data_IF_829923949217
#
_entry.id   IF_829923949217
#
_cell.length_a   1.000
_cell.length_b   1.000
_cell.length_c   1.000
_cell.angle_alpha   90.00
_cell.angle_beta   90.00
_cell.angle_gamma   90.00
#
_symmetry.space_group_name_H-M   'P 1'
#
loop_
_entity.id
_entity.type
_entity.pdbx_description
1 polymer ?
#
# COMPACT_ATOMS: atom_id res chain seq x y z
N UNK A 1 -2.29 -22.61 -10.13
CA UNK A 1 -2.11 -22.49 -9.08
C UNK A 1 -1.86 -23.40 -8.61
N UNK A 2 -0.47 -23.85 -7.57
CA UNK A 2 -0.03 -24.49 -6.84
C UNK A 2 -1.06 -25.09 -5.43
N UNK A 3 -1.12 -25.62 -5.30
CA UNK A 3 -1.97 -26.54 -3.55
C UNK A 3 -2.02 -26.04 -2.77
N UNK A 4 -0.61 -24.67 -2.78
CA UNK A 4 -0.17 -24.43 -1.48
C UNK A 4 -0.53 -22.44 -1.48
N UNK A 5 -0.71 -22.28 -2.71
CA UNK A 5 -1.47 -21.05 -2.79
C UNK A 5 -2.97 -21.41 -2.74
N UNK A 6 -4.22 -22.03 -3.10
CA UNK A 6 -5.31 -22.54 -2.77
C UNK A 6 -5.61 -22.36 -1.07
N UNK A 7 -4.81 -22.82 -0.65
CA UNK A 7 -4.45 -22.88 0.96
C UNK A 7 -4.40 -21.25 1.60
N UNK A 8 -3.45 -20.90 1.01
CA UNK A 8 -2.72 -19.44 1.57
C UNK A 8 -3.63 -18.38 1.04
N UNK A 9 -4.78 -18.60 -0.15
CA UNK A 9 -6.04 -17.98 -0.38
C UNK A 9 -6.97 -17.98 0.53
N UNK A 10 -7.03 -19.21 0.96
CA UNK A 10 -8.49 -19.91 1.88
C UNK A 10 -7.87 -18.86 3.27
N UNK A 11 -6.73 -19.12 3.85
CA UNK A 11 -6.42 -18.23 5.04
C UNK A 11 -6.59 -16.50 4.72
N UNK A 12 -6.05 -16.44 3.65
CA UNK A 12 -6.17 -14.83 3.51
C UNK A 12 -7.64 -14.11 3.56
N UNK A 13 -8.57 -15.25 2.75
CA UNK A 13 -9.85 -14.63 2.65
C UNK A 13 -10.53 -14.86 4.33
N UNK A 14 -10.33 -15.99 4.54
CA UNK A 14 -10.77 -15.86 6.22
C UNK A 14 -10.11 -15.01 7.13
N UNK A 15 -9.34 -14.36 6.65
CA UNK A 15 -8.90 -13.75 7.72
C UNK A 15 -9.06 -11.97 7.10
N UNK A 16 -9.49 -11.74 6.12
CA UNK A 16 -10.23 -10.31 5.51
C UNK A 16 -11.35 -10.71 5.32
N UNK A 17 -12.51 -11.52 6.29
CA UNK A 17 -13.69 -11.95 6.62
C UNK A 17 -13.78 -11.06 8.50
N UNK A 18 -12.55 -11.71 8.82
CA UNK A 18 -12.68 -11.24 10.41
C UNK A 18 -12.13 -10.09 10.29
N UNK A 19 -11.13 -9.19 9.75
CA UNK A 19 -10.55 -7.88 10.04
C UNK A 19 -12.41 -6.93 9.33
N UNK A 20 -12.86 -7.64 8.49
CA UNK A 20 -13.94 -7.04 8.00
C UNK A 20 -14.99 -6.95 9.40
N UNK A 21 -15.22 -7.65 10.19
CA UNK A 21 -16.25 -8.17 11.08
C UNK A 21 -15.59 -7.24 12.46
N UNK A 22 -14.16 -7.18 12.43
CA UNK A 22 -13.45 -6.40 13.77
C UNK A 22 -13.71 -5.02 13.24
N UNK A 23 -13.46 -4.37 12.41
CA UNK A 23 -13.67 -2.82 11.78
C UNK A 23 -15.05 -2.43 11.15
N UNK A 24 -16.29 -3.35 10.87
CA UNK A 24 -17.32 -3.18 10.11
C UNK A 24 -18.24 -1.62 11.02
N UNK A 25 -18.00 -1.36 12.50
CA UNK A 25 -18.74 -0.26 12.91
C UNK A 25 -17.31 0.65 13.15
N UNK A 26 -16.21 0.46 12.51
CA UNK A 26 -15.36 1.08 13.12
C UNK A 26 -15.41 2.70 12.09
N UNK A 27 -15.46 4.13 12.59
CA UNK A 27 -15.21 5.07 11.44
C UNK A 27 -13.56 5.35 11.85
N UNK A 28 -12.93 5.49 11.14
CA UNK A 28 -11.85 6.38 11.80
C UNK A 28 -12.01 7.58 11.81
N UNK A 29 -11.19 8.12 12.56
CA UNK A 29 -11.03 9.88 12.51
C UNK A 29 -10.01 10.28 11.15
N UNK A 30 -10.31 10.27 10.36
CA UNK A 30 -9.42 11.48 9.35
C UNK A 30 -9.42 12.86 9.46
N UNK A 31 -8.23 13.56 9.54
CA UNK A 31 -8.21 14.67 9.77
C UNK A 31 -8.22 15.38 8.40
N UNK A 32 -8.77 16.69 8.69
CA UNK A 32 -8.82 17.56 6.98
C UNK A 32 -7.61 18.09 6.23
N UNK A 33 -6.55 18.21 7.32
CA UNK A 33 -5.46 18.48 6.77
C UNK A 33 -4.31 17.70 7.16
N UNK A 34 -2.95 17.32 6.61
CA UNK A 34 -2.43 16.63 7.51
C UNK A 34 -1.05 16.86 6.31
N UNK A 35 0.00 16.16 6.27
CA UNK A 35 0.91 15.84 5.92
C UNK A 35 1.67 14.19 5.14
N UNK A 36 0.33 13.77 6.07
CA UNK A 36 0.50 11.94 5.72
C UNK A 36 -0.48 11.26 5.23
N UNK A 37 -0.52 10.95 3.92
CA UNK A 37 -2.03 10.23 3.41
C UNK A 37 -1.20 8.53 3.10
N UNK A 38 -2.72 7.87 3.58
CA UNK A 38 -2.94 6.58 3.07
C UNK A 38 -3.29 6.76 1.56
N UNK A 39 -3.19 6.28 0.48
CA UNK A 39 -3.01 6.40 -0.95
C UNK A 39 -3.50 5.22 -1.65
N UNK A 40 -4.94 4.69 -1.92
CA UNK A 40 -4.87 3.76 -3.12
C UNK A 40 -5.43 4.58 -4.17
N UNK A 41 -5.27 3.07 -5.30
CA UNK A 41 -5.49 3.33 -6.71
C UNK A 41 -6.03 2.32 -7.31
N UNK A 42 -7.46 2.36 -7.09
CA UNK A 42 -8.33 0.73 -7.38
C UNK A 42 -9.38 1.44 -8.10
N UNK A 43 -9.09 1.50 -9.29
CA UNK A 43 -10.56 2.08 -10.08
C UNK A 43 -11.63 1.29 -10.28
N UNK A 44 -11.58 -0.11 -9.93
CA UNK A 44 -12.32 -0.78 -10.15
C UNK A 44 -13.37 -1.04 -9.03
N UNK A 45 -14.79 -1.74 -9.29
CA UNK A 45 -15.62 -1.83 -8.36
C UNK A 45 -15.00 -3.45 -7.51
N UNK A 46 -14.26 -3.33 -6.64
CA UNK A 46 -13.54 -4.15 -5.74
C UNK A 46 -14.32 -5.04 -4.41
N UNK A 47 -14.84 -5.78 -3.80
CA UNK A 47 -15.54 -5.98 -2.92
C UNK A 47 -15.25 -5.66 -1.85
N UNK A 48 -13.57 -5.91 -1.80
CA UNK A 48 -12.89 -6.21 -0.56
C UNK A 48 -11.97 -4.54 0.00
N UNK A 49 -12.79 -3.44 -0.68
CA UNK A 49 -12.07 -1.98 -0.89
C UNK A 49 -12.29 -1.08 0.60
N UNK A 50 -13.52 -1.37 0.69
CA UNK A 50 -13.87 -1.07 2.19
C UNK A 50 -13.40 -1.59 3.47
N UNK A 51 -13.32 -3.06 3.46
CA UNK A 51 -12.40 -3.59 4.42
C UNK A 51 -11.06 -3.49 4.36
N UNK A 52 -9.93 -2.87 3.46
CA UNK A 52 -8.73 -2.64 3.57
C UNK A 52 -8.59 -1.38 4.25
N UNK A 53 -9.54 -0.46 3.32
CA UNK A 53 -9.62 1.18 3.60
C UNK A 53 -9.70 1.50 5.54
N UNK A 54 -11.22 0.72 6.17
CA UNK A 54 -11.22 0.86 7.31
C UNK A 54 -9.91 0.39 8.10
N UNK A 55 -9.56 -1.49 8.28
CA UNK A 55 -8.53 -1.80 8.99
C UNK A 55 -7.02 -0.78 8.71
N UNK A 56 -6.66 -0.34 7.39
CA UNK A 56 -5.41 0.04 7.16
C UNK A 56 -5.87 1.42 7.82
N UNK A 57 -6.89 2.33 7.98
CA UNK A 57 -7.00 3.22 8.90
C UNK A 57 -7.33 3.40 9.88
N UNK A 58 -7.31 2.16 10.56
CA UNK A 58 -7.90 2.14 11.93
C UNK A 58 -6.29 1.49 12.60
N UNK A 59 -5.16 0.84 12.07
CA UNK A 59 -3.86 0.88 12.56
C UNK A 59 -3.18 2.18 12.02
N UNK A 60 -3.12 2.88 11.52
CA UNK A 60 -2.83 4.45 11.30
C UNK A 60 -3.50 5.36 12.12
N UNK A 61 -4.69 4.95 12.37
CA UNK A 61 -4.91 6.67 13.44
C UNK A 61 -5.69 5.90 14.88
N UNK A 62 -5.78 4.72 14.88
CA UNK A 62 -6.09 4.57 16.19
C UNK A 62 -4.89 3.92 17.23
N UNK A 63 -4.36 5.08 17.41
CA UNK A 63 -2.74 5.08 18.11
C UNK A 63 -1.97 6.60 19.07
N UNK A 64 -1.51 6.26 19.97
CA UNK A 64 -1.13 7.42 20.57
C UNK A 64 -0.30 8.43 19.87
N UNK A 65 0.23 8.11 18.62
CA UNK A 65 0.84 9.16 17.50
C UNK A 65 0.13 10.24 17.54
N UNK A 66 1.04 11.33 17.39
CA UNK A 66 0.28 12.70 17.42
C UNK A 66 -0.18 12.95 15.89
N UNK A 67 0.93 11.96 14.95
CA UNK A 67 0.52 11.95 13.88
C UNK A 67 -0.88 11.61 13.50
N UNK A 68 -1.32 11.93 12.78
CA UNK A 68 -3.08 11.27 12.61
C UNK A 68 -3.08 11.32 10.37
N UNK A 69 -3.41 10.20 10.06
CA UNK A 69 -3.37 10.31 8.48
C UNK A 69 -4.39 10.46 7.56
N UNK A 70 -4.58 11.38 6.76
CA UNK A 70 -5.52 11.08 5.69
C UNK A 70 -5.80 9.92 4.94
N UNK A 71 -6.77 10.11 3.80
CA UNK A 71 -6.79 9.05 3.29
C UNK A 71 -6.84 9.65 1.72
N UNK A 72 -6.53 9.25 0.56
CA UNK A 72 -6.73 9.64 -0.83
C UNK A 72 -6.86 8.56 -1.36
N UNK A 73 -8.31 8.48 -2.48
CA UNK A 73 -8.71 7.31 -3.18
C UNK A 73 -8.43 7.63 -4.38
N UNK A 74 -7.60 7.22 -5.55
CA UNK A 74 -7.83 7.17 -6.95
C UNK A 74 -8.60 6.44 -7.81
N UNK A 75 -9.41 6.77 -8.15
CA UNK A 75 -10.92 5.80 -8.22
C UNK A 75 -11.05 6.32 -9.69
N UNK A 76 -12.02 5.13 -10.96
CA UNK A 76 -12.67 4.93 -11.87
C UNK A 76 -13.67 5.83 -11.70
N UNK A 77 -14.63 5.64 -13.60
CA UNK A 77 -15.94 6.29 -13.95
C UNK A 77 -16.94 4.72 -12.37
N UNK A 78 -16.79 4.06 -13.50
CA UNK A 78 -17.56 2.66 -12.72
C UNK A 78 -17.46 2.39 -11.19
N UNK A 79 -16.57 2.94 -10.10
CA UNK A 79 -16.71 2.94 -8.74
C UNK A 79 -17.24 4.17 -8.61
N UNK A 80 -17.64 4.83 -8.99
CA UNK A 80 -17.40 6.36 -8.35
C UNK A 80 -18.82 6.12 -7.02
N UNK A 81 -19.94 5.68 -7.29
CA UNK A 81 -20.99 5.50 -6.69
C UNK A 81 -20.37 4.63 -5.23
N UNK A 82 -19.79 3.78 -5.65
CA UNK A 82 -18.94 2.88 -4.42
C UNK A 82 -18.00 3.59 -3.79
N UNK A 83 -17.23 4.59 -3.98
CA UNK A 83 -15.47 5.47 -3.24
C UNK A 83 -16.78 6.75 -3.02
N UNK A 84 -17.72 7.12 -3.37
CA UNK A 84 -18.58 8.47 -2.65
C UNK A 84 -19.35 7.78 -1.12
N UNK A 85 -19.66 6.61 -1.36
CA UNK A 85 -20.10 6.34 -0.48
C UNK A 85 -18.84 5.56 0.69
N UNK A 86 -18.07 5.29 0.11
CA UNK A 86 -17.01 5.50 1.24
C UNK A 86 -16.41 6.46 1.60
N UNK A 87 -16.41 7.97 1.46
CA UNK A 87 -16.41 9.05 1.43
C UNK A 87 -17.50 9.71 2.49
N UNK A 88 -18.73 9.19 2.10
CA UNK A 88 -19.86 9.45 3.13
C UNK A 88 -19.94 9.14 4.30
N UNK A 89 -19.30 8.21 4.62
CA UNK A 89 -19.19 7.28 5.88
C UNK A 89 -17.73 7.26 6.58
N UNK A 90 -17.12 8.06 6.05
CA UNK A 90 -16.01 8.09 6.58
C UNK A 90 -15.27 9.36 6.83
N UNK A 91 -16.10 10.73 6.08
CA UNK A 91 -15.76 11.75 6.37
C UNK A 91 -14.46 12.16 5.76
N UNK A 92 -13.86 13.80 5.30
CA UNK A 92 -12.64 13.93 4.85
C UNK A 92 -11.74 13.44 4.07
N UNK A 93 -12.65 12.14 3.07
CA UNK A 93 -12.21 11.61 2.32
C UNK A 93 -11.72 11.96 1.00
N UNK A 94 -10.00 12.27 0.33
CA UNK A 94 -10.06 13.29 -0.93
C UNK A 94 -10.00 11.66 -1.74
N UNK A 95 -11.01 12.07 -2.80
CA UNK A 95 -11.16 11.53 -3.89
C UNK A 95 -10.84 12.06 -5.18
N UNK A 96 -10.02 11.41 -6.40
CA UNK A 96 -9.31 12.08 -7.08
C UNK A 96 -9.91 10.57 -8.52
N UNK A 97 -10.89 11.22 -9.61
CA UNK A 97 -11.22 10.31 -10.37
C UNK A 97 -9.88 10.05 -11.30
N UNK A 98 -9.60 9.02 -11.81
CA UNK A 98 -8.41 9.16 -13.12
C UNK A 98 -9.44 9.18 -14.18
N UNK A 99 -10.46 8.73 -14.96
CA UNK A 99 -10.81 8.51 -15.66
C UNK A 99 -10.70 7.34 -16.30
N UNK A 100 -10.22 6.07 -16.00
CA UNK A 100 -9.72 4.89 -16.10
C UNK A 100 -10.92 3.78 -15.11
N UNK A 101 -11.08 3.02 -15.91
CA UNK A 101 -12.32 2.14 -15.07
C UNK A 101 -11.44 0.70 -15.02
N UNK A 102 -10.15 0.58 -15.41
CA UNK A 102 -9.55 -0.22 -15.32
C UNK A 102 -7.90 -0.30 -16.08
N UNK A 103 -6.84 -0.91 -15.13
CA UNK A 103 -5.50 -1.04 -15.42
C UNK A 103 -5.07 -2.43 -15.70
N UNK A 104 -3.73 -2.85 -16.90
CA UNK A 104 -3.28 -3.42 -17.03
C UNK A 104 -2.12 -3.31 -16.08
N UNK A 105 -1.41 -4.29 -15.81
CA UNK A 105 -0.26 -4.15 -15.06
C UNK A 105 0.45 -3.28 -15.23
N UNK A 106 1.15 -3.20 -16.37
CA UNK A 106 1.73 -2.52 -16.97
C UNK A 106 1.31 -1.03 -17.53
N UNK A 107 -0.16 -0.64 -17.41
CA UNK A 107 -0.96 0.66 -17.06
C UNK A 107 -0.40 1.15 -15.88
N UNK A 108 -1.05 0.21 -14.44
CA UNK A 108 -0.57 0.80 -13.34
C UNK A 108 0.88 1.42 -12.93
N UNK A 109 1.84 0.77 -13.88
CA UNK A 109 2.71 1.10 -13.33
C UNK A 109 3.45 2.01 -14.14
N UNK A 110 2.95 2.31 -14.92
CA UNK A 110 3.11 3.50 -16.36
C UNK A 110 2.86 5.14 -15.38
N UNK A 111 1.20 4.71 -15.12
CA UNK A 111 0.19 6.05 -14.31
C UNK A 111 1.20 6.11 -12.61
N UNK A 112 1.99 4.97 -12.31
CA UNK A 112 2.76 5.63 -11.05
C UNK A 112 3.98 6.08 -11.25
N UNK A 113 4.37 5.79 -12.40
CA UNK A 113 5.96 6.28 -13.07
C UNK A 113 6.12 7.98 -13.32
N UNK A 114 4.66 8.32 -13.46
CA UNK A 114 4.06 9.53 -14.18
C UNK A 114 4.19 10.94 -13.16
N UNK A 115 4.82 12.18 -13.36
CA UNK A 115 5.01 13.18 -12.76
C UNK A 115 3.20 13.91 -12.15
N UNK A 116 2.50 13.42 -13.31
CA UNK A 116 0.99 13.74 -12.88
C UNK A 116 0.16 13.19 -11.37
N UNK A 117 0.52 11.95 -11.82
CA UNK A 117 0.40 10.76 -10.35
C UNK A 117 0.46 11.26 -9.12
N UNK A 118 1.80 12.01 -9.17
CA UNK A 118 2.82 12.25 -7.78
C UNK A 118 2.17 13.83 -7.63
N UNK A 119 2.15 14.49 -8.54
CA UNK A 119 1.40 15.84 -7.85
C UNK A 119 0.05 15.76 -7.66
N UNK A 120 -0.62 14.81 -8.10
CA UNK A 120 -1.89 14.69 -7.44
C UNK A 120 -2.12 14.35 -5.91
N UNK A 121 -1.01 13.23 -5.42
CA UNK A 121 -0.72 12.95 -4.42
C UNK A 121 -1.01 14.38 -3.30
N UNK A 122 -1.78 14.08 -1.85
CA UNK A 122 -1.62 14.63 -1.37
C UNK A 122 -0.70 14.43 0.11
N UNK A 123 -0.46 15.63 0.53
CA UNK A 123 0.81 15.18 1.59
C UNK A 123 2.07 15.23 1.36
N UNK A 124 3.09 15.04 2.13
CA UNK A 124 4.54 15.16 2.59
C UNK A 124 5.22 13.79 2.09
N UNK A 125 4.44 12.84 2.63
CA UNK A 125 4.49 11.33 2.84
C UNK A 125 3.13 10.70 2.45
N UNK A 126 3.46 9.54 1.32
CA UNK A 126 2.64 8.63 1.00
C UNK A 126 2.63 7.27 1.63
N UNK A 127 1.39 6.36 2.14
CA UNK A 127 1.79 5.07 2.57
C UNK A 127 0.48 4.67 1.13
N UNK A 128 1.47 4.23 0.21
CA UNK A 128 1.09 3.35 -0.49
C UNK A 128 0.28 2.00 -0.17
N UNK A 129 -1.34 1.92 -0.36
CA UNK A 129 -1.76 0.35 -0.56
C UNK A 129 -2.47 -0.24 -1.68
N UNK A 130 -2.55 -1.63 -1.57
CA UNK A 130 -3.36 -2.08 -2.49
C UNK A 130 -4.74 -3.31 -1.68
N UNK A 131 -5.49 -3.49 -2.64
CA UNK A 131 -6.62 -4.23 -2.29
C UNK A 131 -6.17 -5.62 -1.67
N UNK A 132 -5.14 -6.09 -1.64
CA UNK A 132 -4.00 -7.57 -1.57
C UNK A 132 -3.38 -6.99 -0.30
N UNK A 133 -3.35 -6.22 0.42
CA UNK A 133 -2.42 -5.88 1.41
C UNK A 133 -3.51 -5.44 2.54
N UNK A 134 -2.48 -5.32 3.72
CA UNK A 134 -3.16 -4.98 5.12
C UNK A 134 -2.07 -4.15 6.03
N UNK A 135 -2.44 -3.60 6.55
CA UNK A 135 -1.95 -3.35 7.93
C UNK A 135 -1.72 -4.22 8.80
N UNK A 136 -1.46 -4.90 10.15
CA UNK A 136 -1.43 -6.32 11.09
C UNK A 136 -1.29 -5.01 12.24
N UNK A 137 -0.70 -4.34 12.45
CA UNK A 137 -0.30 -3.45 13.39
C UNK A 137 -0.30 -2.15 13.63
N UNK A 138 -0.10 -1.17 14.39
CA UNK A 138 0.49 0.28 14.50
C UNK A 138 1.79 0.25 14.37
N UNK A 139 2.75 1.42 14.45
CA UNK A 139 3.70 1.70 14.36
C UNK A 139 4.84 2.34 13.16
N UNK A 140 4.20 2.87 12.29
CA UNK A 140 4.08 3.41 10.83
C UNK A 140 5.29 4.46 10.98
N UNK A 141 5.13 5.07 12.30
CA UNK A 141 6.52 5.65 12.40
C UNK A 141 7.35 5.74 12.84
N UNK A 142 7.49 4.27 13.11
CA UNK A 142 9.53 3.82 12.99
C UNK A 142 10.01 4.15 11.33
N UNK A 143 8.70 4.44 10.38
CA UNK A 143 9.39 4.37 9.28
C UNK A 143 9.42 5.58 8.31
N UNK A 144 8.82 6.69 8.97
CA UNK A 144 8.69 8.47 8.48
C UNK A 144 10.19 9.05 7.96
N UNK A 145 11.73 8.17 8.78
CA UNK A 145 12.41 8.99 7.99
C UNK A 145 13.44 8.52 6.61
N UNK A 146 12.48 7.54 5.99
CA UNK A 146 12.66 6.86 4.77
C UNK A 146 12.53 7.69 3.58
N UNK A 147 12.85 7.86 2.54
CA UNK A 147 12.16 8.45 1.44
C UNK A 147 11.73 7.11 1.00
N UNK A 148 12.21 6.01 0.67
CA UNK A 148 10.98 4.44 0.44
C UNK A 148 11.56 3.51 1.56
N UNK A 149 10.20 2.95 1.82
CA UNK A 149 10.40 1.45 2.29
C UNK A 149 9.15 0.99 1.72
N UNK A 150 9.36 -0.45 1.36
CA UNK A 150 8.16 -1.29 0.91
C UNK A 150 9.03 -2.90 1.64
N UNK A 151 8.31 -4.20 0.85
CA UNK A 151 9.29 -5.36 1.27
C UNK A 151 10.38 -5.74 0.50
N UNK A 152 11.32 -6.67 1.05
CA UNK A 152 12.31 -7.23 0.74
C UNK A 152 12.02 -7.94 -0.79
N UNK A 153 13.14 -8.34 -2.13
CA UNK A 153 13.07 -9.61 -2.49
C UNK A 153 13.50 -10.31 -2.56
N UNK A 154 13.31 -11.12 -2.69
CA UNK A 154 14.23 -12.79 -2.61
C UNK A 154 15.38 -12.50 -3.81
N UNK A 155 15.13 -12.05 -4.44
CA UNK A 155 16.86 -11.36 -5.35
C UNK A 155 16.93 -10.05 -5.26
N UNK A 156 18.03 -9.33 -5.62
CA UNK A 156 18.11 -8.09 -5.96
C UNK A 156 17.53 -7.88 -7.32
N UNK A 157 17.44 -6.60 -7.32
CA UNK A 157 16.49 -6.07 -8.61
C UNK A 157 17.11 -4.23 -8.43
N UNK A 158 18.01 -4.10 -10.10
CA UNK A 158 18.52 -2.68 -9.80
C UNK A 158 19.85 -2.66 -8.93
N UNK A 159 20.36 -3.86 -8.26
CA UNK A 159 21.11 -3.75 -7.18
C UNK A 159 20.95 -3.46 -5.61
N UNK A 160 19.11 -3.33 -5.95
CA UNK A 160 18.42 -3.02 -4.45
C UNK A 160 17.83 -4.70 -4.20
N UNK A 161 17.45 -4.75 -3.04
CA UNK A 161 16.92 -5.44 -2.03
C UNK A 161 15.55 -5.44 -1.86
N UNK A 162 15.58 -3.92 -1.79
CA UNK A 162 14.29 -3.51 -1.35
C UNK A 162 13.64 -2.84 -2.51
N UNK A 163 11.90 -2.82 -2.21
CA UNK A 163 11.56 -1.67 -2.93
C UNK A 163 9.99 -2.39 -3.14
N UNK A 164 9.22 -3.38 -3.08
CA UNK A 164 8.19 -3.82 -3.73
C UNK A 164 7.27 -2.78 -3.24
N UNK A 165 6.49 -2.38 -3.93
CA UNK A 165 5.14 -1.45 -4.23
C UNK A 165 3.81 -1.30 -3.47
N UNK A 166 3.48 -2.50 -3.84
CA UNK A 166 1.88 -2.59 -3.32
C UNK A 166 1.60 -2.46 -2.34
N UNK A 167 2.73 -2.57 -0.73
CA UNK A 167 2.29 -1.53 0.36
C UNK A 167 3.55 -0.85 0.63
N UNK A 168 4.21 0.58 0.53
CA UNK A 168 5.20 0.87 0.38
C UNK A 168 5.06 2.57 0.89
N UNK A 169 6.09 3.27 2.03
CA UNK A 169 5.91 4.19 2.13
C UNK A 169 6.79 5.21 1.36
N UNK A 170 6.58 5.97 0.93
CA UNK A 170 7.43 6.93 0.03
C UNK A 170 7.54 8.71 0.16
N UNK A 171 8.57 9.36 0.17
CA UNK A 171 8.72 10.86 -0.09
C UNK A 171 7.96 11.52 -1.06
N UNK A 172 6.65 12.23 -1.08
CA UNK A 172 6.31 12.57 -2.49
C UNK A 172 7.02 13.19 -2.99
N UNK A 173 8.03 14.56 -2.72
CA UNK A 173 8.96 15.55 -3.30
C UNK A 173 10.15 14.40 -4.26
N UNK A 174 10.16 13.28 -3.84
CA UNK A 174 11.38 12.30 -4.00
C UNK A 174 10.91 11.48 -5.13
N UNK A 175 9.34 10.69 -5.06
CA UNK A 175 8.89 10.29 -6.50
C UNK A 175 9.03 11.26 -7.74
N UNK A 176 8.16 12.57 -7.33
CA UNK A 176 8.10 13.47 -8.52
C UNK A 176 9.31 13.93 -9.00
N UNK A 177 10.58 14.32 -7.96
CA UNK A 177 12.06 14.73 -8.54
C UNK A 177 12.61 13.39 -9.65
N UNK A 178 12.27 11.95 -8.80
CA UNK A 178 12.96 10.71 -9.97
C UNK A 178 11.91 10.71 -11.48
N UNK A 179 10.47 11.37 -11.07
CA UNK A 179 9.80 11.31 -12.34
C UNK A 179 10.32 12.40 -13.90
N UNK A 180 10.64 13.06 -12.68
CA UNK A 180 10.75 14.50 -13.42
C UNK A 180 12.22 14.13 -14.60
N UNK A 181 13.29 13.96 -13.66
CA UNK A 181 14.16 13.46 -14.47
C UNK A 181 14.79 12.57 -14.75
N UNK A 182 13.80 11.38 -14.72
CA UNK A 182 14.13 9.77 -15.76
C UNK A 182 12.20 9.54 -16.57
N UNK A 183 12.47 10.34 -17.95
CA UNK A 183 10.91 9.52 -18.17
C UNK A 183 11.25 8.48 -18.52
N UNK A 184 10.00 7.57 -18.47
CA UNK A 184 9.71 6.29 -18.78
C UNK A 184 10.07 5.92 -20.38
N UNK A 185 11.08 4.97 -20.25
CA UNK A 185 11.03 4.59 -21.53
C UNK A 185 11.20 3.11 -21.57
N UNK A 186 10.97 2.29 -20.67
CA UNK A 186 10.64 0.78 -20.61
C UNK A 186 9.82 0.59 -20.32
N UNK A 187 9.10 -0.80 -20.72
CA UNK A 187 8.09 -1.12 -19.62
C UNK A 187 8.58 -1.99 -18.67
N UNK A 188 8.87 -1.90 -18.03
CA UNK A 188 9.22 -2.32 -16.22
C UNK A 188 7.97 -1.72 -15.29
N UNK A 189 8.45 -2.50 -13.99
CA UNK A 189 7.49 -2.46 -12.74
C UNK A 189 7.58 -1.58 -12.38
N UNK A 190 6.62 -0.31 -11.75
CA UNK A 190 6.79 1.02 -11.41
C UNK A 190 8.08 1.10 -9.93
N UNK A 191 8.03 -0.11 -9.63
CA UNK A 191 8.70 -0.62 -8.20
C UNK A 191 10.39 -0.52 -8.57
N UNK A 192 10.71 -1.31 -9.26
CA UNK A 192 11.83 -1.29 -10.04
C UNK A 192 11.88 -0.51 -10.23
N UNK A 193 11.29 0.33 -11.36
CA UNK A 193 11.77 1.87 -11.88
C UNK A 193 12.35 2.78 -10.90
N UNK A 194 11.59 3.39 -9.30
CA UNK A 194 11.94 3.87 -8.54
C UNK A 194 13.18 3.23 -8.00
N UNK A 195 13.38 1.83 -7.89
CA UNK A 195 14.91 1.76 -7.13
C UNK A 195 15.92 1.84 -8.04
N UNK A 196 15.63 2.27 -9.27
CA UNK A 196 16.87 2.18 -10.10
C UNK A 196 17.31 3.37 -10.15
N UNK A 197 16.31 4.71 -9.50
CA UNK A 197 17.03 5.62 -9.64
C UNK A 197 16.87 6.40 -8.18
N UNK A 198 16.61 5.50 -7.14
CA UNK A 198 16.78 6.00 -5.69
C UNK A 198 18.36 5.80 -5.45
N UNK A 199 19.44 5.96 -5.82
CA UNK A 199 20.79 5.54 -5.44
C UNK A 199 20.76 7.23 -4.78
N UNK A 200 21.71 7.15 -3.26
CA UNK A 200 21.67 8.15 -2.86
C UNK A 200 20.34 8.93 -1.51
N UNK A 201 19.25 7.89 -1.98
CA UNK A 201 18.14 8.54 -1.40
C UNK A 201 18.02 7.57 0.38
N UNK A 202 17.20 7.93 1.02
CA UNK A 202 16.82 7.46 2.01
C UNK A 202 15.94 6.18 1.98
N UNK A 203 16.41 5.16 1.77
CA UNK A 203 16.11 3.84 1.01
C UNK A 203 16.33 2.66 2.48
N UNK A 204 15.32 2.41 2.64
CA UNK A 204 15.22 1.07 3.89
C UNK A 204 16.08 0.04 3.68
N UNK A 205 16.78 -0.57 4.34
CA UNK A 205 17.54 -1.67 4.60
C UNK A 205 17.12 -2.53 4.79
N UNK A 206 17.40 -4.02 4.27
CA UNK A 206 16.24 -5.57 4.45
C UNK A 206 16.29 -5.63 5.94
N UNK A 207 16.80 -5.84 6.82
CA UNK A 207 16.70 -5.63 8.36
C UNK A 207 15.15 -4.54 8.72
N UNK A 208 14.90 -3.61 8.10
CA UNK A 208 14.29 -2.66 8.21
C UNK A 208 12.83 -2.79 7.52
N UNK A 209 13.27 -3.22 6.31
CA UNK A 209 11.94 -3.63 5.02
C UNK A 209 10.93 -4.78 5.65
N UNK A 210 12.10 -5.91 6.08
CA UNK A 210 11.05 -6.81 6.83
C UNK A 210 10.39 -6.65 8.06
N UNK A 211 10.83 -5.64 9.15
CA UNK A 211 9.35 -5.39 9.60
C UNK A 211 8.48 -4.22 9.15
N UNK A 212 8.55 -3.49 8.00
CA UNK A 212 7.91 -2.71 7.40
C UNK A 212 6.53 -3.84 6.70
N UNK A 213 7.38 -4.37 6.26
CA UNK A 213 6.27 -5.73 4.94
C UNK A 213 6.55 -6.60 4.72
N UNK A 214 6.02 -7.58 4.74
CA UNK A 214 6.23 -8.94 3.82
C UNK A 214 5.05 -9.46 2.84
N UNK A 215 6.05 -9.62 1.70
CA UNK A 215 5.29 -10.24 0.58
C UNK A 215 6.21 -11.43 0.11
N UNK A 216 7.49 -11.42 -0.65
CA UNK A 216 8.31 -12.23 -1.45
C UNK A 216 8.68 -13.01 -0.41
N UNK A 217 9.53 -12.46 0.80
CA UNK A 217 10.44 -12.98 1.86
C UNK A 217 9.28 -12.80 3.24
N UNK A 218 9.61 -14.39 3.98
CA UNK A 218 9.22 -14.35 5.31
C UNK A 218 9.50 -13.40 6.28
N UNK A 219 8.28 -12.90 6.66
CA UNK A 219 8.88 -12.36 8.02
C UNK A 219 7.89 -12.31 9.16
N UNK A 220 8.40 -12.68 10.25
CA UNK A 220 7.54 -13.34 11.80
C UNK A 220 6.81 -12.19 12.31
N UNK A 221 7.47 -10.86 12.25
CA UNK A 221 6.55 -9.60 12.52
C UNK A 221 6.32 -8.31 11.47
N UNK A 222 5.95 -8.26 10.31
CA UNK A 222 5.81 -6.87 9.91
C UNK A 222 5.21 -6.06 9.98
N UNK A 223 4.88 -5.08 10.15
CA UNK A 223 3.89 -3.89 10.31
C UNK A 223 2.80 -3.99 9.58
N UNK A 224 3.06 -4.70 8.52
CA UNK A 224 1.94 -5.05 7.39
C UNK A 224 2.23 -6.19 5.92
N UNK A 225 1.51 -6.43 5.16
CA UNK A 225 1.18 -7.29 3.95
C UNK A 225 0.87 -7.13 2.91
N UNK A 226 1.60 -7.69 1.38
CA UNK A 226 1.04 -6.95 0.53
C UNK A 226 0.93 -8.65 -0.03
N UNK A 227 -0.10 -9.18 -1.01
CA UNK A 227 0.14 -10.57 -1.89
C UNK A 227 0.13 -11.34 -1.41
N UNK A 228 0.28 -11.83 0.09
CA UNK A 228 0.71 -12.90 1.09
C UNK A 228 0.80 -14.45 0.39
N UNK A 229 -0.61 -14.65 -0.71
CA UNK A 229 -0.63 -15.60 -0.74
C UNK A 229 -0.01 -16.45 -2.05
N UNK A 230 0.83 -15.94 -3.23
CA UNK A 230 1.20 -16.07 -3.98
C UNK A 230 2.57 -16.90 -3.40
N UNK A 231 3.55 -16.13 -2.46
CA UNK A 231 4.81 -16.19 -1.87
C UNK A 231 4.77 -17.67 -0.65
N UNK A 232 3.85 -17.65 0.62
CA UNK A 232 3.94 -17.48 1.54
C UNK A 232 2.98 -18.43 2.23
N UNK A 233 3.99 -19.69 2.14
CA UNK A 233 2.96 -21.00 2.58
C UNK A 233 1.87 -20.63 3.80
N UNK A 234 0.41 -21.86 3.51
CA UNK A 234 -0.28 -21.21 5.03
C UNK A 234 0.01 -21.18 6.15
N UNK A 235 1.10 -22.19 6.85
CA UNK A 235 1.52 -22.44 7.99
C UNK A 235 2.49 -20.93 8.40
N UNK A 236 3.08 -20.55 7.40
CA UNK A 236 3.72 -19.29 7.66
C UNK A 236 2.79 -18.19 7.75
N UNK A 237 1.40 -18.03 6.75
CA UNK A 237 0.98 -17.08 6.57
C UNK A 237 -0.07 -17.19 7.72
N UNK A 238 -0.63 -18.09 8.35
CA UNK A 238 -1.25 -18.04 9.17
C UNK A 238 -0.60 -17.71 11.16
N UNK A 239 0.89 -17.56 10.93
CA UNK A 239 1.71 -17.52 12.14
C UNK A 239 2.31 -15.76 12.12
N UNK A 240 1.58 -15.36 11.03
CA UNK A 240 1.81 -13.90 11.05
C UNK A 240 0.70 -13.44 11.13
N UNK A 241 -0.55 -13.81 10.52
CA UNK A 241 -1.99 -13.05 10.65
C UNK A 241 -2.66 -12.97 11.83
N UNK A 242 -2.32 -14.38 12.73
CA UNK A 242 -3.05 -14.59 13.58
C UNK A 242 -2.00 -14.84 14.79
N UNK A 243 -1.03 -13.63 14.89
CA UNK A 243 -0.42 -13.68 16.07
C UNK A 243 -1.10 -13.14 16.92
N UNK A 244 -0.74 -14.03 18.35
CA UNK A 244 -1.37 -13.09 19.76
C UNK A 244 -0.30 -12.84 20.56
#
# INVERSE_FOLDING_TARGET
MTKSNEESKKVWEQFLTEEYVKHVEYTPHIPKETDYYAVIIEPRVHPDLLTVIKSTMFYLNETNSPIKWGLQIFHGNQNEELVENIRLSLSNVVLTNIGIDNFTHTEHSRYMESVEFWRQVKGSKALIFQTDSLLLRSGIDDFLEYDYVGAPWRKPKENQWVGNGGLSLRTVSKMIEICENNPVIEDILEDIYFMKYMKGMGVADIETAMKFSMEDVFSPNPLGVHNPIRHIGPEQLKKVLYKK
#
